data_IF_220561951467
#
_entry.id   IF_220561951467
#
_cell.length_a   1.000
_cell.length_b   1.000
_cell.length_c   1.000
_cell.angle_alpha   90.00
_cell.angle_beta   90.00
_cell.angle_gamma   90.00
#
_symmetry.space_group_name_H-M   'P 1'
#
loop_
_entity.id
_entity.type
_entity.pdbx_description
1 polymer ?
#
# COMPACT_ATOMS: atom_id res chain seq x y z
N UNK A 1 7.22 -33.28 -35.70
CA UNK A 1 6.57 -32.67 -34.58
C UNK A 1 5.02 -33.69 -34.92
N UNK A 2 4.92 -34.58 -33.62
CA UNK A 2 3.68 -34.97 -33.57
C UNK A 2 2.63 -33.65 -33.59
N UNK A 3 1.37 -34.41 -34.15
CA UNK A 3 0.06 -33.27 -34.65
C UNK A 3 -0.59 -33.26 -33.38
N UNK A 4 -0.87 -33.96 -32.40
CA UNK A 4 -1.25 -33.69 -30.87
C UNK A 4 -0.59 -32.45 -30.58
N UNK A 5 0.76 -32.18 -30.64
CA UNK A 5 1.51 -31.15 -29.85
C UNK A 5 1.25 -29.80 -30.46
N UNK A 6 1.05 -30.21 -31.77
CA UNK A 6 0.05 -28.61 -32.38
C UNK A 6 -0.88 -28.35 -32.44
N UNK A 7 -2.28 -29.20 -31.80
CA UNK A 7 -3.51 -29.20 -31.47
C UNK A 7 -3.45 -28.09 -29.93
N UNK A 8 -2.29 -29.34 -28.85
CA UNK A 8 -2.46 -28.54 -27.80
C UNK A 8 -1.46 -27.32 -27.68
N UNK A 9 -1.09 -26.80 -28.30
CA UNK A 9 -0.12 -25.54 -28.45
C UNK A 9 -1.23 -24.32 -29.00
N UNK A 10 -2.02 -24.55 -29.10
CA UNK A 10 -3.08 -23.56 -29.12
C UNK A 10 -2.85 -21.98 -29.38
N UNK A 11 -2.35 -21.96 -31.15
CA UNK A 11 -1.75 -21.20 -31.39
C UNK A 11 -0.30 -20.27 -30.88
N UNK A 12 0.80 -20.67 -30.53
CA UNK A 12 1.55 -20.95 -29.90
C UNK A 12 2.62 -21.83 -30.39
N UNK A 13 1.80 -21.85 -31.65
CA UNK A 13 3.10 -22.46 -32.85
C UNK A 13 4.35 -22.63 -33.38
N UNK A 14 4.38 -20.87 -33.18
CA UNK A 14 5.77 -20.50 -33.38
C UNK A 14 6.98 -20.93 -32.57
N UNK A 15 6.63 -20.99 -31.11
CA UNK A 15 7.46 -21.67 -29.76
C UNK A 15 8.19 -22.85 -30.05
N UNK A 16 7.26 -23.50 -30.70
CA UNK A 16 7.23 -25.07 -31.07
C UNK A 16 8.30 -25.24 -32.04
N UNK A 17 8.02 -24.14 -33.60
CA UNK A 17 8.78 -24.16 -34.06
C UNK A 17 10.04 -23.69 -33.98
N UNK A 18 10.28 -22.87 -33.27
CA UNK A 18 11.71 -22.07 -32.50
C UNK A 18 12.12 -23.57 -31.48
N UNK A 19 11.18 -23.93 -31.01
CA UNK A 19 11.65 -25.49 -30.05
C UNK A 19 13.45 -26.44 -30.78
N UNK A 20 14.21 -26.30 -30.13
CA UNK A 20 15.96 -26.85 -30.31
C UNK A 20 15.55 -28.10 -29.61
N UNK A 21 16.04 -29.16 -30.62
CA UNK A 21 15.66 -30.52 -30.15
C UNK A 21 17.29 -31.31 -29.72
N UNK A 22 18.23 -31.12 -28.60
CA UNK A 22 19.41 -31.59 -27.79
C UNK A 22 19.56 -33.13 -27.68
N UNK A 23 20.66 -33.61 -27.98
CA UNK A 23 20.81 -35.30 -27.84
C UNK A 23 21.03 -35.32 -26.30
N UNK A 24 21.99 -34.10 -25.65
CA UNK A 24 22.33 -34.23 -24.46
C UNK A 24 21.57 -33.02 -23.59
N UNK A 25 22.00 -33.05 -22.00
CA UNK A 25 21.77 -31.82 -21.08
C UNK A 25 22.78 -30.63 -21.54
N UNK A 26 23.95 -31.34 -21.68
CA UNK A 26 25.53 -29.94 -22.04
C UNK A 26 25.11 -28.93 -23.25
N UNK A 27 24.49 -29.96 -24.04
CA UNK A 27 24.49 -29.26 -25.57
C UNK A 27 23.39 -28.41 -25.82
N UNK A 28 21.82 -28.74 -24.71
CA UNK A 28 20.82 -28.02 -24.02
C UNK A 28 21.63 -26.83 -23.45
N UNK A 29 22.36 -26.62 -22.64
CA UNK A 29 22.83 -25.62 -22.21
C UNK A 29 24.12 -24.76 -22.29
N UNK A 30 24.41 -25.00 -23.68
CA UNK A 30 25.71 -23.84 -24.57
C UNK A 30 24.76 -22.48 -24.04
N UNK A 31 25.68 -21.68 -23.63
CA UNK A 31 26.05 -20.64 -23.20
C UNK A 31 24.81 -19.91 -22.28
N UNK A 32 24.41 -20.75 -21.08
CA UNK A 32 23.43 -20.71 -20.18
C UNK A 32 24.41 -20.62 -18.59
N UNK A 33 24.47 -19.38 -18.11
CA UNK A 33 25.09 -19.23 -17.15
C UNK A 33 24.29 -19.12 -15.71
N UNK A 34 23.14 -18.89 -15.08
CA UNK A 34 21.84 -19.52 -14.72
C UNK A 34 21.14 -20.62 -14.27
N UNK A 35 21.67 -22.03 -13.90
CA UNK A 35 20.40 -22.54 -14.06
C UNK A 35 19.65 -22.94 -12.99
N UNK A 36 18.66 -23.36 -12.96
CA UNK A 36 17.43 -23.68 -11.70
C UNK A 36 16.57 -24.77 -12.29
N UNK A 37 17.01 -25.54 -10.97
CA UNK A 37 16.31 -27.23 -11.54
C UNK A 37 14.70 -26.27 -10.53
N UNK A 38 13.46 -27.67 -11.17
CA UNK A 38 12.36 -27.28 -10.61
C UNK A 38 12.11 -28.81 -9.81
N UNK A 39 11.75 -28.88 -8.36
CA UNK A 39 11.70 -29.61 -7.79
C UNK A 39 10.72 -29.85 -6.81
N UNK A 40 9.50 -30.68 -6.37
CA UNK A 40 8.73 -30.31 -5.34
C UNK A 40 9.90 -30.55 -3.57
N UNK A 41 10.51 -31.58 -3.52
CA UNK A 41 11.14 -31.73 -2.27
C UNK A 41 12.60 -31.20 -2.30
N UNK A 42 14.09 -30.92 -1.71
CA UNK A 42 14.87 -31.06 -1.40
C UNK A 42 15.58 -31.87 -1.57
N UNK A 43 16.98 -32.52 -2.39
CA UNK A 43 18.04 -32.76 -2.43
C UNK A 43 18.93 -33.02 -1.62
N UNK A 44 19.54 -34.00 -0.94
CA UNK A 44 20.09 -33.79 0.29
C UNK A 44 21.78 -33.31 -0.07
N UNK A 45 22.11 -33.25 -1.53
CA UNK A 45 23.64 -32.92 -1.88
C UNK A 45 22.96 -31.74 -3.44
N UNK A 46 21.32 -31.22 -3.25
CA UNK A 46 21.17 -30.34 -4.29
C UNK A 46 21.54 -28.91 -3.68
N UNK A 47 21.17 -27.79 -4.87
CA UNK A 47 21.65 -26.67 -4.65
C UNK A 47 20.61 -25.79 -3.43
N UNK A 48 21.05 -24.62 -2.87
CA UNK A 48 19.72 -23.89 -2.02
C UNK A 48 17.99 -24.55 -2.55
N UNK A 49 17.53 -24.46 -1.23
CA UNK A 49 15.85 -24.30 -2.01
C UNK A 49 15.01 -23.21 -1.99
N UNK A 50 14.31 -22.81 -3.14
CA UNK A 50 14.55 -21.60 -2.88
C UNK A 50 12.35 -21.80 -3.31
N UNK A 51 11.63 -20.48 -3.19
CA UNK A 51 10.15 -20.02 -3.63
C UNK A 51 10.82 -19.40 -5.17
N UNK A 52 10.16 -19.62 -6.34
CA UNK A 52 10.36 -19.12 -7.46
C UNK A 52 10.27 -17.50 -7.42
N UNK A 53 9.32 -16.34 -6.76
CA UNK A 53 9.58 -15.01 -6.07
C UNK A 53 10.65 -14.92 -5.65
N UNK A 54 10.81 -15.28 -4.60
CA UNK A 54 12.07 -14.91 -4.13
C UNK A 54 13.14 -14.50 -4.79
N UNK A 55 13.41 -15.98 -5.24
CA UNK A 55 14.21 -15.71 -6.38
C UNK A 55 14.82 -15.08 -7.16
N UNK A 56 13.71 -14.84 -8.25
CA UNK A 56 13.81 -14.15 -8.75
C UNK A 56 13.88 -12.63 -9.10
N UNK A 57 13.21 -12.11 -8.08
CA UNK A 57 13.48 -10.84 -7.41
C UNK A 57 15.31 -10.87 -7.17
N UNK A 58 15.51 -11.53 -6.13
CA UNK A 58 16.82 -11.59 -5.87
C UNK A 58 17.70 -11.88 -7.48
N UNK A 59 17.81 -12.40 -8.32
CA UNK A 59 18.56 -12.60 -8.90
C UNK A 59 18.33 -11.13 -10.50
N UNK A 60 17.08 -10.68 -10.52
CA UNK A 60 17.06 -8.94 -11.02
C UNK A 60 17.63 -8.00 -10.40
N UNK A 61 17.92 -7.96 -8.93
CA UNK A 61 18.43 -7.29 -7.79
C UNK A 61 19.98 -7.24 -7.89
N UNK A 62 20.52 -8.09 -8.32
CA UNK A 62 22.00 -8.71 -8.43
C UNK A 62 22.57 -8.05 -9.96
N UNK A 63 21.53 -8.13 -11.38
CA UNK A 63 22.06 -8.15 -12.13
C UNK A 63 22.10 -6.31 -12.38
N UNK A 64 21.12 -5.61 -12.06
CA UNK A 64 20.70 -4.61 -11.53
C UNK A 64 21.88 -3.69 -10.80
N UNK A 65 22.15 -4.38 -9.40
CA UNK A 65 23.59 -3.72 -9.07
C UNK A 65 25.18 -3.74 -9.78
N UNK A 66 24.99 -4.90 -10.92
CA UNK A 66 26.06 -5.14 -11.53
C UNK A 66 25.96 -4.30 -12.65
N UNK A 67 24.94 -3.84 -13.41
CA UNK A 67 24.34 -2.83 -14.45
C UNK A 67 24.97 -1.35 -13.71
N UNK A 68 24.76 -1.49 -12.80
CA UNK A 68 24.88 0.11 -11.78
C UNK A 68 26.36 0.53 -11.55
N UNK A 69 27.20 -0.37 -11.06
CA UNK A 69 28.42 -0.07 -10.62
C UNK A 69 29.63 0.19 -12.33
N UNK A 70 30.29 1.66 -12.12
CA UNK A 70 30.56 1.61 -13.74
C UNK A 70 31.87 0.73 -13.44
N UNK A 71 32.50 -0.25 -14.46
CA UNK A 71 33.45 -0.72 -14.72
C UNK A 71 34.12 0.19 -14.98
N UNK A 72 35.64 -0.05 -13.93
CA UNK A 72 36.77 0.62 -14.17
C UNK A 72 37.48 -0.14 -15.99
N UNK A 73 37.40 -0.74 -16.16
CA UNK A 73 37.95 -1.23 -17.05
C UNK A 73 37.08 -2.17 -18.56
N UNK A 74 37.30 -0.51 -19.32
CA UNK A 74 36.43 -1.27 -20.78
C UNK A 74 36.87 -1.92 -21.35
N UNK A 75 38.08 -2.84 -21.28
CA UNK A 75 38.39 -3.83 -22.02
C UNK A 75 38.25 -5.32 -21.73
N UNK A 76 37.02 -5.31 -20.76
CA UNK A 76 37.01 -6.91 -20.40
C UNK A 76 35.67 -6.37 -20.87
N UNK A 77 35.13 -6.21 -21.82
CA UNK A 77 33.53 -6.64 -22.41
C UNK A 77 33.67 -7.83 -23.35
N UNK A 78 33.38 -9.19 -22.54
CA UNK A 78 33.27 -9.85 -22.79
C UNK A 78 31.87 -10.13 -22.69
N UNK A 79 30.93 -9.69 -24.05
CA UNK A 79 29.47 -9.82 -24.08
C UNK A 79 29.30 -11.18 -23.71
N UNK A 80 29.20 -11.52 -22.52
CA UNK A 80 28.53 -13.09 -21.95
C UNK A 80 26.97 -12.53 -21.70
N UNK A 81 25.94 -12.90 -22.89
CA UNK A 81 24.81 -12.49 -22.49
C UNK A 81 24.45 -13.86 -22.02
N UNK A 82 24.02 -13.24 -20.45
CA UNK A 82 24.09 -14.32 -19.05
C UNK A 82 22.80 -14.71 -19.38
N UNK A 83 22.37 -16.09 -19.56
CA UNK A 83 21.53 -17.21 -19.75
C UNK A 83 20.72 -17.85 -18.66
N UNK A 84 19.80 -17.35 -18.70
CA UNK A 84 19.01 -18.39 -17.27
C UNK A 84 18.31 -19.42 -18.25
N UNK A 85 18.41 -20.74 -17.48
CA UNK A 85 17.76 -21.89 -17.82
C UNK A 85 16.99 -22.03 -16.79
N UNK A 86 15.51 -22.83 -17.16
CA UNK A 86 14.96 -23.37 -16.11
C UNK A 86 14.72 -25.18 -16.53
N UNK A 87 15.27 -25.80 -15.97
CA UNK A 87 15.00 -27.53 -16.08
C UNK A 87 13.76 -27.73 -15.62
N UNK A 88 13.32 -29.00 -16.27
CA UNK A 88 11.55 -29.52 -16.21
C UNK A 88 12.29 -30.98 -16.17
N UNK A 89 11.54 -31.79 -15.21
CA UNK A 89 12.14 -33.34 -15.33
C UNK A 89 11.04 -34.16 -16.22
N UNK A 90 10.51 -34.69 -16.20
CA UNK A 90 9.71 -35.96 -16.79
C UNK A 90 8.64 -35.86 -15.64
N UNK A 91 7.33 -36.00 -16.24
CA UNK A 91 5.95 -35.92 -15.73
C UNK A 91 6.29 -37.02 -14.28
N UNK A 92 6.59 -38.27 -14.80
CA UNK A 92 6.69 -39.49 -13.44
C UNK A 92 7.87 -39.71 -12.67
N UNK A 93 8.67 -38.97 -13.27
CA UNK A 93 10.22 -39.52 -12.62
C UNK A 93 10.40 -37.92 -11.52
N UNK A 94 10.28 -36.98 -12.46
CA UNK A 94 11.10 -35.81 -12.33
C UNK A 94 12.43 -35.78 -13.16
N UNK A 95 13.42 -34.91 -12.35
CA UNK A 95 14.88 -35.00 -12.79
C UNK A 95 15.50 -36.07 -12.13
N UNK A 96 16.61 -36.16 -12.82
CA UNK A 96 18.02 -37.21 -12.43
C UNK A 96 18.86 -35.98 -11.14
N UNK A 97 19.11 -36.55 -9.96
CA UNK A 97 20.02 -36.23 -9.10
C UNK A 97 21.22 -35.77 -9.55
N UNK A 98 21.78 -36.41 -10.66
CA UNK A 98 23.31 -35.85 -11.14
C UNK A 98 22.46 -34.04 -11.97
N UNK A 99 21.43 -34.15 -12.84
CA UNK A 99 21.03 -33.11 -13.48
C UNK A 99 19.99 -31.90 -12.21
N UNK A 100 20.13 -32.19 -10.98
CA UNK A 100 20.09 -31.32 -10.13
C UNK A 100 21.29 -30.48 -9.38
N UNK A 101 21.77 -31.54 -9.41
CA UNK A 101 23.20 -31.16 -8.56
C UNK A 101 24.08 -30.33 -9.53
N UNK A 102 23.72 -30.31 -10.76
CA UNK A 102 24.88 -29.63 -11.35
C UNK A 102 23.92 -27.82 -11.96
N UNK A 103 22.69 -27.41 -10.95
CA UNK A 103 21.61 -26.36 -11.22
C UNK A 103 22.49 -25.35 -10.08
N UNK A 104 22.24 -24.04 -10.29
CA UNK A 104 22.39 -22.63 -8.87
C UNK A 104 21.63 -23.07 -7.63
N UNK A 105 20.17 -23.28 -8.32
CA UNK A 105 19.48 -23.04 -7.46
C UNK A 105 18.56 -24.93 -7.59
N UNK A 106 17.33 -25.34 -6.70
CA UNK A 106 16.45 -25.60 -6.63
C UNK A 106 15.16 -24.83 -6.06
N UNK A 107 14.14 -24.57 -7.34
CA UNK A 107 12.56 -24.23 -7.74
C UNK A 107 11.92 -25.27 -7.07
N UNK A 108 11.29 -24.65 -5.52
CA UNK A 108 10.19 -25.56 -5.40
C UNK A 108 8.91 -24.24 -4.92
N UNK A 109 7.94 -24.93 -5.91
CA UNK A 109 6.93 -24.52 -5.86
C UNK A 109 5.74 -24.65 -4.99
N UNK A 110 5.66 -23.48 -4.02
CA UNK A 110 4.20 -23.41 -3.04
C UNK A 110 3.12 -24.42 -3.08
N UNK A 111 3.19 -25.51 -2.50
CA UNK A 111 1.93 -26.32 -2.76
C UNK A 111 1.07 -26.78 -1.98
N UNK A 112 0.32 -27.65 -1.73
CA UNK A 112 -0.21 -28.60 -0.01
C UNK A 112 0.66 -29.44 0.22
N UNK A 113 0.99 -29.08 0.92
CA UNK A 113 1.75 -30.49 1.43
C UNK A 113 1.77 -31.65 1.48
N UNK A 114 0.72 -32.32 1.48
CA UNK A 114 -0.11 -33.99 1.14
C UNK A 114 -0.08 -33.61 -0.18
N UNK A 115 -0.14 -33.09 -1.28
CA UNK A 115 -0.30 -33.29 -2.75
C UNK A 115 0.51 -31.95 -2.71
N UNK A 116 1.93 -32.39 -3.25
CA UNK A 116 2.97 -30.95 -3.94
C UNK A 116 3.19 -31.06 -5.33
N UNK A 117 3.11 -32.44 -6.43
CA UNK A 117 3.59 -32.93 -7.32
C UNK A 117 2.16 -32.53 -8.29
N UNK A 118 2.91 -30.76 -9.02
CA UNK A 118 1.94 -30.54 -10.44
C UNK A 118 2.27 -31.37 -11.69
N UNK A 119 1.40 -31.17 -12.37
CA UNK A 119 1.59 -31.68 -13.97
C UNK A 119 3.00 -30.31 -14.76
N UNK A 120 3.12 -31.19 -15.10
CA UNK A 120 4.64 -30.54 -16.45
C UNK A 120 3.99 -29.13 -17.15
N UNK A 121 2.75 -29.04 -17.35
CA UNK A 121 2.57 -27.91 -17.71
C UNK A 121 1.86 -27.27 -17.24
N UNK A 122 1.36 -26.99 -15.63
CA UNK A 122 0.97 -26.39 -14.70
C UNK A 122 2.23 -26.01 -13.59
N UNK A 123 3.21 -26.97 -13.69
CA UNK A 123 4.82 -26.40 -13.20
C UNK A 123 5.24 -25.32 -14.16
N UNK A 124 5.59 -25.48 -15.33
CA UNK A 124 6.21 -24.56 -16.22
C UNK A 124 5.21 -23.35 -16.56
N UNK A 125 3.61 -23.04 -16.75
CA UNK A 125 2.71 -21.87 -16.31
C UNK A 125 3.49 -20.97 -14.91
N UNK A 126 3.17 -22.21 -13.88
CA UNK A 126 3.83 -21.17 -13.03
C UNK A 126 4.97 -20.07 -12.46
N UNK A 127 5.69 -20.77 -13.31
CA UNK A 127 7.38 -20.82 -13.03
C UNK A 127 7.27 -19.44 -14.41
N UNK A 128 6.68 -19.80 -15.09
CA UNK A 128 7.04 -18.52 -16.63
C UNK A 128 5.75 -17.22 -15.96
N UNK A 129 4.81 -17.64 -15.82
CA UNK A 129 3.84 -16.41 -14.88
C UNK A 129 5.33 -15.76 -13.44
N UNK A 130 5.66 -16.55 -13.03
CA UNK A 130 6.12 -15.96 -12.00
C UNK A 130 7.79 -14.77 -12.31
N UNK A 131 8.10 -16.14 -13.43
CA UNK A 131 9.41 -14.98 -14.27
C UNK A 131 8.77 -13.52 -14.66
N UNK A 132 7.50 -13.69 -15.94
CA UNK A 132 7.10 -12.56 -16.52
C UNK A 132 6.59 -11.64 -15.82
N UNK A 133 6.32 -11.72 -13.89
CA UNK A 133 5.70 -10.98 -13.09
C UNK A 133 7.12 -9.93 -12.58
N UNK A 134 7.96 -11.03 -12.36
CA UNK A 134 9.27 -10.01 -11.85
C UNK A 134 9.72 -9.16 -12.98
N UNK A 135 9.77 -9.45 -14.44
CA UNK A 135 9.95 -8.66 -15.80
C UNK A 135 9.15 -7.61 -15.98
N UNK A 136 8.07 -7.48 -14.66
CA UNK A 136 6.82 -6.52 -14.65
C UNK A 136 5.96 -6.41 -16.44
N UNK A 137 6.08 -7.80 -16.59
CA UNK A 137 4.85 -7.57 -18.08
C UNK A 137 3.70 -7.86 -17.68
N UNK A 138 3.19 -8.18 -16.44
CA UNK A 138 1.54 -7.74 -16.26
C UNK A 138 1.36 -6.73 -14.92
N UNK A 139 2.31 -5.83 -15.01
CA UNK A 139 2.01 -4.61 -13.90
C UNK A 139 0.86 -4.62 -14.53
N UNK A 140 -0.45 -3.71 -13.79
CA UNK A 140 -1.45 -3.25 -14.03
C UNK A 140 -1.31 -2.25 -14.83
N UNK A 141 -1.76 -2.41 -15.81
CA UNK A 141 -2.14 -1.22 -17.38
C UNK A 141 -2.90 -0.18 -16.94
N UNK A 142 -2.28 0.72 -15.98
CA UNK A 142 -3.30 1.75 -15.12
C UNK A 142 -3.42 2.47 -16.38
N UNK A 143 -5.32 1.97 -16.77
CA UNK A 143 -6.02 1.93 -17.76
C UNK A 143 -5.91 3.53 -17.98
N UNK A 144 -5.02 3.67 -19.23
CA UNK A 144 -4.98 4.93 -20.17
C UNK A 144 -6.60 5.37 -20.61
N UNK A 145 -7.06 6.22 -19.55
CA UNK A 145 -8.26 6.50 -18.91
C UNK A 145 -8.10 7.89 -18.20
N UNK A 146 -7.68 9.06 -18.98
CA UNK A 146 -7.75 10.54 -18.60
C UNK A 146 -7.80 10.82 -17.15
N UNK A 147 -6.17 10.96 -16.49
CA UNK A 147 -5.83 11.60 -15.20
C UNK A 147 -4.60 12.88 -16.07
N UNK A 148 -4.46 13.91 -16.30
CA UNK A 148 -2.80 14.50 -16.55
C UNK A 148 -1.65 13.68 -15.45
N UNK A 149 -1.28 12.86 -15.88
CA UNK A 149 0.31 12.60 -15.42
C UNK A 149 0.50 13.41 -15.01
N UNK A 150 1.06 13.70 -13.10
CA UNK A 150 1.45 14.50 -12.58
C UNK A 150 2.44 13.75 -12.47
N UNK A 151 3.73 14.10 -13.00
CA UNK A 151 5.26 13.31 -12.83
C UNK A 151 5.13 13.03 -11.47
N UNK A 152 6.21 11.65 -11.26
CA UNK A 152 6.24 10.76 -10.40
C UNK A 152 7.56 11.48 -9.85
N UNK A 153 7.92 12.71 -9.58
CA UNK A 153 8.32 13.29 -8.85
C UNK A 153 7.89 14.35 -7.17
N UNK A 154 8.10 13.15 -6.80
CA UNK A 154 7.91 13.48 -5.00
C UNK A 154 6.51 13.39 -4.55
N UNK A 155 5.56 12.35 -4.56
CA UNK A 155 5.42 12.01 -3.49
C UNK A 155 6.09 11.21 -2.42
N UNK A 156 6.78 12.66 -2.07
CA UNK A 156 7.49 12.27 -0.83
C UNK A 156 6.46 11.76 0.24
N UNK A 157 6.21 10.81 1.56
CA UNK A 157 5.54 10.56 2.65
C UNK A 157 6.13 11.79 3.08
N UNK A 158 4.84 12.13 4.03
CA UNK A 158 5.26 13.27 5.21
C UNK A 158 5.95 12.62 6.25
N UNK A 159 6.92 13.26 6.79
CA UNK A 159 7.97 12.96 7.72
C UNK A 159 7.45 12.58 9.20
N UNK A 160 7.79 11.75 10.12
CA UNK A 160 7.01 11.36 11.25
C UNK A 160 7.41 12.68 12.20
N UNK A 161 7.71 14.20 12.06
CA UNK A 161 7.34 15.28 12.89
C UNK A 161 6.10 16.32 12.13
N UNK A 162 5.53 16.09 10.74
CA UNK A 162 4.82 16.24 9.96
C UNK A 162 3.28 16.10 10.75
N UNK A 163 3.90 14.25 10.76
CA UNK A 163 2.25 13.39 10.94
C UNK A 163 2.28 13.62 12.69
N UNK A 164 3.36 13.65 13.41
CA UNK A 164 3.16 14.05 15.06
C UNK A 164 2.19 15.46 15.17
N UNK A 165 2.73 16.90 14.19
CA UNK A 165 2.34 18.00 14.18
C UNK A 165 0.37 18.02 13.61
N UNK A 166 0.32 17.01 12.95
CA UNK A 166 -1.17 16.90 12.34
C UNK A 166 -1.76 16.21 13.95
N UNK A 167 -1.22 15.41 14.46
CA UNK A 167 -1.56 14.70 15.29
C UNK A 167 -1.99 15.34 16.87
N UNK A 168 -1.09 16.64 16.25
CA UNK A 168 -1.37 17.47 18.04
C UNK A 168 -2.31 18.18 17.44
N UNK A 169 -2.71 18.99 16.68
CA UNK A 169 -3.77 19.75 16.18
C UNK A 169 -5.09 18.83 16.04
N UNK A 170 -5.02 17.43 15.91
CA UNK A 170 -6.24 17.01 16.17
C UNK A 170 -6.53 15.93 17.17
N UNK A 171 -5.77 16.50 18.11
CA UNK A 171 -5.93 16.30 19.80
C UNK A 171 -6.22 17.38 20.49
N UNK A 172 -5.71 18.49 20.14
CA UNK A 172 -6.38 19.82 20.47
C UNK A 172 -8.03 19.95 20.14
N UNK A 173 -8.12 19.76 18.29
CA UNK A 173 -9.74 20.26 18.13
C UNK A 173 -10.60 19.42 18.64
N UNK A 174 -10.45 17.68 18.73
CA UNK A 174 -11.24 17.01 19.22
C UNK A 174 -11.28 16.93 20.59
N UNK A 175 -11.08 17.45 21.65
CA UNK A 175 -10.77 18.04 23.24
C UNK A 175 -12.28 19.47 22.88
N UNK A 176 -11.71 20.77 21.89
CA UNK A 176 -12.41 21.81 21.88
C UNK A 176 -13.97 21.19 21.07
N UNK A 177 -14.21 20.15 19.87
CA UNK A 177 -15.57 19.98 20.00
C UNK A 177 -16.19 18.76 21.17
N UNK A 178 -15.73 18.23 21.62
CA UNK A 178 -16.26 17.73 22.69
C UNK A 178 -16.31 16.46 22.59
N UNK A 179 -15.47 15.61 21.76
CA UNK A 179 -15.58 14.51 21.11
C UNK A 179 -14.53 13.44 22.02
N UNK A 180 -13.43 14.16 21.96
CA UNK A 180 -12.08 13.54 22.90
C UNK A 180 -12.52 14.45 24.74
N UNK A 181 -12.19 13.21 26.09
CA UNK A 181 -12.44 13.89 26.96
C UNK A 181 -10.89 13.95 27.51
N UNK A 182 -10.32 14.75 27.88
CA UNK A 182 -8.66 14.72 27.97
C UNK A 182 -8.40 14.18 29.51
N UNK A 183 -9.88 13.75 30.33
CA UNK A 183 -9.65 12.81 31.45
C UNK A 183 -9.54 12.01 30.79
N UNK A 184 -10.39 11.32 29.79
CA UNK A 184 -10.14 9.74 29.40
C UNK A 184 -10.04 9.99 28.23
N UNK A 185 -8.86 10.23 28.05
CA UNK A 185 -8.90 10.04 26.07
C UNK A 185 -8.31 8.66 25.52
N UNK A 186 -8.80 7.08 26.05
CA UNK A 186 -8.58 6.09 25.46
C UNK A 186 -7.80 5.88 24.81
N UNK A 187 -7.10 5.22 23.69
CA UNK A 187 -6.24 4.75 22.98
C UNK A 187 -6.34 5.65 21.90
N UNK A 188 -7.45 6.60 21.59
CA UNK A 188 -7.70 7.45 20.10
C UNK A 188 -6.38 7.64 19.36
N UNK A 189 -5.67 8.58 20.30
CA UNK A 189 -4.38 9.32 19.45
C UNK A 189 -3.35 8.35 18.79
N UNK A 190 -2.98 6.76 19.54
CA UNK A 190 -2.44 5.61 19.00
C UNK A 190 -3.07 5.11 17.44
N UNK A 191 -4.58 4.87 17.88
CA UNK A 191 -5.15 4.37 16.53
C UNK A 191 -5.61 5.57 15.54
N UNK A 192 -5.11 6.76 15.70
CA UNK A 192 -5.04 7.44 14.84
C UNK A 192 -3.96 7.77 13.90
N UNK A 193 -2.89 7.37 14.91
CA UNK A 193 -1.48 7.79 14.37
C UNK A 193 -1.00 6.50 13.59
N UNK A 194 -1.46 4.83 13.62
CA UNK A 194 -1.39 3.92 13.09
C UNK A 194 -2.70 4.06 11.58
N UNK A 195 -3.32 4.90 11.36
CA UNK A 195 -4.15 5.35 10.65
C UNK A 195 -3.10 6.11 9.36
N UNK A 196 -2.38 6.80 10.13
CA UNK A 196 -1.73 8.05 9.07
C UNK A 196 -0.64 6.91 8.74
N UNK A 197 0.30 6.32 9.51
CA UNK A 197 1.21 5.21 9.33
C UNK A 197 0.55 4.00 8.04
N UNK A 198 -0.70 3.66 8.00
CA UNK A 198 -1.26 2.83 6.82
C UNK A 198 -1.45 3.76 5.93
N UNK A 199 -1.96 4.86 5.86
CA UNK A 199 -2.48 5.55 4.83
C UNK A 199 -1.03 6.40 4.03
N UNK A 200 0.33 6.39 4.60
CA UNK A 200 1.44 6.79 4.01
C UNK A 200 0.78 8.03 3.21
N UNK A 201 0.54 9.28 4.30
CA UNK A 201 0.16 10.23 3.79
C UNK A 201 1.41 11.47 3.28
N UNK A 202 1.13 11.94 2.25
CA UNK A 202 2.13 13.17 1.68
C UNK A 202 1.90 14.40 2.50
N UNK A 203 2.87 15.20 2.64
CA UNK A 203 2.66 16.61 2.93
C UNK A 203 1.56 17.52 2.75
N UNK A 204 1.30 17.58 1.74
CA UNK A 204 -0.18 18.05 1.31
C UNK A 204 -1.53 17.57 1.47
N UNK A 205 -1.78 16.39 1.67
CA UNK A 205 -2.59 15.58 2.51
C UNK A 205 -2.35 15.79 4.51
N UNK A 206 -1.58 16.24 4.95
CA UNK A 206 -1.32 16.48 6.54
C UNK A 206 -1.57 17.69 6.20
N UNK A 207 -1.20 18.86 5.60
CA UNK A 207 -1.58 20.60 5.48
C UNK A 207 -3.43 20.38 5.16
N UNK A 208 -3.47 19.61 4.62
CA UNK A 208 -5.19 19.61 4.76
C UNK A 208 -5.96 19.41 5.35
N UNK A 209 -5.24 18.39 6.23
CA UNK A 209 -6.09 17.59 7.56
C UNK A 209 -5.70 18.36 8.58
N UNK A 210 -4.73 19.18 8.86
CA UNK A 210 -3.92 20.18 9.62
C UNK A 210 -5.05 21.22 9.60
N UNK A 211 -5.53 21.90 8.24
CA UNK A 211 -6.22 22.66 8.40
C UNK A 211 -7.83 22.86 8.56
N UNK A 212 -8.51 21.62 8.46
CA UNK A 212 -9.71 21.11 9.23
C UNK A 212 -9.51 21.14 10.35
N UNK A 213 -8.42 20.36 11.19
CA UNK A 213 -8.43 20.56 12.58
C UNK A 213 -8.35 22.06 13.19
N UNK A 214 -7.78 23.08 12.90
CA UNK A 214 -7.57 24.57 13.01
C UNK A 214 -8.76 24.99 12.56
N UNK A 215 -9.78 24.80 12.02
CA UNK A 215 -10.84 25.08 11.62
C UNK A 215 -11.63 24.78 11.98
N UNK A 216 -11.84 23.32 13.22
CA UNK A 216 -12.73 23.05 13.92
C UNK A 216 -12.02 23.54 15.38
N UNK A 217 -10.86 23.72 15.79
CA UNK A 217 -10.55 24.31 16.70
C UNK A 217 -11.16 26.15 16.84
N UNK A 218 -11.21 26.68 15.54
CA UNK A 218 -11.96 27.98 15.46
C UNK A 218 -13.18 28.42 15.62
N UNK A 219 -13.66 27.65 15.29
CA UNK A 219 -15.30 27.31 15.06
C UNK A 219 -16.06 26.76 16.99
N UNK A 220 -14.75 25.63 17.79
CA UNK A 220 -15.39 25.89 19.00
C UNK A 220 -15.37 26.85 19.66
N UNK A 221 -14.16 27.21 19.65
CA UNK A 221 -13.81 28.59 20.55
C UNK A 221 -14.59 29.81 20.27
N UNK A 222 -15.30 29.83 19.03
CA UNK A 222 -16.09 30.99 18.77
C UNK A 222 -17.92 30.70 19.29
N UNK A 223 -18.28 29.28 19.52
CA UNK A 223 -19.79 29.14 20.21
C UNK A 223 -19.03 29.50 21.31
N UNK A 224 -18.09 29.11 22.37
CA UNK A 224 -17.92 29.02 23.95
C UNK A 224 -17.86 30.54 24.16
N UNK A 225 -17.39 31.55 22.91
CA UNK A 225 -17.21 32.74 23.09
C UNK A 225 -18.42 33.38 23.30
N UNK A 226 -19.71 32.68 22.37
CA UNK A 226 -20.85 33.45 21.79
C UNK A 226 -21.98 33.08 23.39
N UNK A 227 -21.56 31.50 23.77
CA UNK A 227 -22.33 31.08 25.10
C UNK A 227 -21.45 32.17 26.22
N UNK A 228 -20.35 32.47 26.46
CA UNK A 228 -20.15 33.05 27.73
C UNK A 228 -20.40 34.72 27.43
N UNK A 229 -20.71 35.28 26.44
CA UNK A 229 -21.52 36.71 26.38
C UNK A 229 -22.66 36.90 26.53
N UNK A 230 -23.73 35.82 26.03
CA UNK A 230 -24.84 35.03 26.15
C UNK A 230 -25.03 35.43 28.30
N UNK A 231 -23.97 34.81 28.80
CA UNK A 231 -24.42 34.37 29.83
C UNK A 231 -24.11 35.20 30.93
N UNK A 232 -23.08 36.37 30.76
CA UNK A 232 -22.76 37.83 30.83
C UNK A 232 -23.70 38.94 30.83
N UNK A 233 -24.35 38.71 29.61
CA UNK A 233 -25.47 40.12 29.14
C UNK A 233 -26.53 39.46 30.01
N UNK A 234 -27.08 37.81 30.31
CA UNK A 234 -27.97 38.00 31.47
C UNK A 234 -27.76 38.16 33.13
N UNK A 235 -26.51 37.96 33.27
CA UNK A 235 -26.80 38.59 34.77
C UNK A 235 -26.38 39.88 34.78
N UNK A 236 -26.21 40.95 34.40
CA UNK A 236 -26.23 42.32 34.25
C UNK A 236 -27.42 42.81 33.54
N UNK A 237 -28.34 42.26 32.79
CA UNK A 237 -29.43 41.99 32.64
C UNK A 237 -30.55 41.95 34.07
N UNK A 238 -30.00 40.48 35.11
CA UNK A 238 -30.69 40.56 36.06
C UNK A 238 -29.92 41.64 37.67
N UNK A 239 -28.46 41.82 37.94
CA UNK A 239 -28.66 42.70 38.50
C UNK A 239 -28.84 44.39 38.29
N UNK A 240 -29.39 44.21 37.02
CA UNK A 240 -29.83 46.19 36.26
C UNK A 240 -31.49 45.70 37.13
N UNK A 241 -31.90 44.51 36.95
CA UNK A 241 -33.80 44.64 38.03
C UNK A 241 -33.34 44.52 39.09
N UNK A 242 -32.77 43.76 39.76
CA UNK A 242 -31.94 43.57 41.44
C UNK A 242 -32.13 45.30 41.96
N UNK A 243 -31.86 45.85 41.22
CA UNK A 243 -31.22 47.79 41.47
C UNK A 243 -32.19 48.59 41.18
N UNK A 244 -33.76 48.40 41.15
CA UNK A 244 -34.22 49.68 40.94
C UNK A 244 -34.67 50.03 42.36
N UNK A 245 -34.95 50.96 42.68
CA UNK A 245 -35.53 51.19 44.09
C UNK A 245 -37.48 51.77 43.50
N UNK A 246 -37.98 50.60 44.83
CA UNK A 246 -39.73 50.76 44.04
C UNK A 246 -39.93 51.92 44.15
N UNK A 247 -41.06 51.74 42.98
CA UNK A 247 -42.43 52.66 42.39
C UNK A 247 -43.42 53.55 43.64
N UNK A 248 -43.32 54.50 44.09
CA UNK A 248 -43.83 55.11 44.84
C UNK A 248 -45.85 54.80 44.49
N UNK A 249 -46.66 54.33 45.50
CA UNK A 249 -47.54 54.44 45.64
C UNK A 249 -48.46 55.36 45.81
N UNK A 250 -49.10 55.92 44.67
CA UNK A 250 -49.74 56.99 44.22
C UNK A 250 -51.54 56.78 44.38
N UNK A 251 -51.59 57.66 45.79
CA UNK A 251 -53.49 57.42 46.27
C UNK A 251 -54.37 57.49 45.48
N UNK A 252 -55.52 57.04 45.85
CA UNK A 252 -56.75 57.39 44.63
C UNK A 252 -57.47 58.34 45.27
N UNK A 253 -57.68 59.44 44.12
CA UNK A 253 -58.49 60.65 44.34
C UNK A 253 -59.90 60.35 43.80
N UNK A 254 -61.36 61.11 43.88
CA UNK A 254 -62.09 60.78 44.33
C UNK A 254 -63.30 60.60 42.65
N UNK A 255 -64.63 59.98 42.84
CA UNK A 255 -65.27 59.54 42.16
C UNK A 255 -65.74 61.53 41.76
N UNK A 256 -66.08 61.57 40.05
CA UNK A 256 -67.52 62.26 39.75
C UNK A 256 -68.20 61.52 38.92
N UNK A 257 -69.50 61.66 39.14
CA UNK A 257 -70.74 61.27 38.55
C UNK A 257 -70.86 62.09 37.66
N UNK A 258 -70.97 61.86 35.98
CA UNK A 258 -71.92 62.33 35.38
C UNK A 258 -72.79 61.42 34.96
N UNK A 259 -73.73 61.63 34.54
CA UNK A 259 -75.02 60.94 34.10
C UNK A 259 -75.27 61.02 32.41
N UNK A 260 -75.87 60.03 31.61
CA UNK A 260 -76.25 59.85 30.48
C UNK A 260 -77.30 61.33 30.05
N UNK A 261 -77.24 61.80 28.85
CA UNK A 261 -78.39 61.59 27.97
C UNK A 261 -78.10 61.80 26.80
N UNK A 262 -79.19 60.68 26.14
CA UNK A 262 -79.87 60.88 24.38
C UNK A 262 -78.97 60.66 23.12
#
# INVERSE_FOLDING_TARGET
QREETRARASGATDVLAKARIAATLDEALAGITHLCATAMTPRDFGPPTRTPRAHFEMLLKREQTVSTVPSLSADLSLNSEAGVAFLFGSERYGLANDDVYRCHVCLSLPTDPGYGSLNLAAAVQVIAYEWRMVLGGFAPQRAAAAAPAVPAAHATTADAQQVAALLAHWSEALVAIRFLDPAAPKKLLPRLNQLANRLQLTPAEVDILRGIARAALATAGRADALESGAQRTQESTQNTQERTPGRARAKPGPATKLRANR
#
